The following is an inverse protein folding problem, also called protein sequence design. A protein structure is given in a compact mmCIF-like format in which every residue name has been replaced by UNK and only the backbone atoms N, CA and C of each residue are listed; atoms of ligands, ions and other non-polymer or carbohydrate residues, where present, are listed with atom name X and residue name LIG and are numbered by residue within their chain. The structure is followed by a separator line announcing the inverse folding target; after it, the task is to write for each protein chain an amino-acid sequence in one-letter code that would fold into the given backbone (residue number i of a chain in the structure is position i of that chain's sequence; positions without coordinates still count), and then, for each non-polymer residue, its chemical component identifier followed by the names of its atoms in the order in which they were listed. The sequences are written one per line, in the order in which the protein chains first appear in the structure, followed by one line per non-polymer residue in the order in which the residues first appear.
data_IF_875910799950
#
_entry.id   IF_875910799950
#
_cell.length_a   1.000
_cell.length_b   1.000
_cell.length_c   1.000
_cell.angle_alpha   90.00
_cell.angle_beta   90.00
_cell.angle_gamma   90.00
#
_symmetry.space_group_name_H-M   'P 1'
#
loop_
_entity.id
_entity.type
_entity.pdbx_description
1 polymer ?
#
# COMPACT_ATOMS: atom_id res chain seq x y z
N UNK A 1 8.70 9.43 18.15
CA UNK A 1 8.08 8.27 18.12
C UNK A 1 7.20 7.94 16.76
N UNK A 2 8.08 6.46 16.11
CA UNK A 2 7.84 6.45 14.45
C UNK A 2 6.30 6.25 14.97
N UNK A 3 5.42 6.94 13.84
CA UNK A 3 4.48 6.33 13.70
C UNK A 3 4.03 4.87 13.11
N UNK A 4 2.73 4.58 13.64
CA UNK A 4 3.05 2.86 13.45
C UNK A 4 2.42 3.06 11.75
N UNK A 5 3.13 2.21 11.09
CA UNK A 5 2.79 2.15 9.25
C UNK A 5 1.55 1.38 9.54
N UNK A 6 0.00 1.44 9.56
CA UNK A 6 -0.69 0.70 9.61
C UNK A 6 -1.09 0.05 8.36
N UNK A 7 -0.64 0.85 7.21
CA UNK A 7 -0.77 -0.26 5.90
C UNK A 7 0.32 -1.45 6.06
N UNK A 8 1.85 -1.14 6.51
CA UNK A 8 2.88 -1.98 6.31
C UNK A 8 2.44 -3.14 7.74
N UNK A 9 1.32 -2.77 8.48
CA UNK A 9 1.01 -3.79 9.51
C UNK A 9 0.08 -4.02 9.16
N UNK A 10 -0.80 -4.20 8.25
CA UNK A 10 -1.69 -4.60 7.64
C UNK A 10 -1.44 -5.51 6.48
N UNK A 11 -0.42 -5.38 5.54
CA UNK A 11 0.42 -5.95 4.52
C UNK A 11 1.03 -7.34 5.39
N UNK A 12 1.56 -7.31 6.08
CA UNK A 12 2.16 -8.53 7.05
C UNK A 12 1.08 -9.39 7.56
N UNK A 13 -0.05 -8.99 8.07
CA UNK A 13 -1.19 -9.40 8.74
C UNK A 13 -1.68 -10.23 7.67
N UNK A 14 -2.03 -9.94 6.75
CA UNK A 14 -2.64 -10.11 5.03
C UNK A 14 -1.38 -11.61 4.47
N UNK A 15 -0.18 -11.33 4.86
CA UNK A 15 0.68 -12.24 3.77
C UNK A 15 0.95 -11.50 2.43
N UNK A 16 0.75 -10.43 2.66
CA UNK A 16 0.93 -9.81 0.98
C UNK A 16 2.60 -8.90 1.17
N UNK A 17 2.94 -9.22 -0.01
CA UNK A 17 4.74 -8.72 -0.29
C UNK A 17 4.65 -7.26 -0.84
N UNK A 18 5.24 -6.64 -0.40
CA UNK A 18 5.59 -4.92 -1.29
C UNK A 18 5.64 -4.67 -2.78
N UNK A 19 6.17 -6.29 -3.34
CA UNK A 19 6.44 -6.77 -4.66
C UNK A 19 5.16 -6.94 -5.25
N UNK A 20 3.84 -7.32 -4.38
CA UNK A 20 2.64 -7.79 -4.88
C UNK A 20 1.91 -6.91 -5.18
N UNK A 21 1.79 -5.74 -3.82
CA UNK A 21 1.36 -4.22 -4.21
C UNK A 21 2.08 -3.27 -5.32
N UNK A 22 3.42 -3.39 -5.92
CA UNK A 22 3.72 -3.05 -6.97
C UNK A 22 2.96 -3.46 -7.96
N UNK A 23 2.61 -4.82 -8.13
CA UNK A 23 2.30 -5.43 -9.53
C UNK A 23 0.80 -5.25 -9.58
N UNK A 24 0.05 -5.13 -8.53
CA UNK A 24 -1.09 -4.04 -8.48
C UNK A 24 -1.31 -2.86 -9.20
N UNK A 25 -0.48 -2.25 -8.68
CA UNK A 25 -0.61 -0.79 -8.84
C UNK A 25 0.07 0.14 -10.41
N UNK A 26 0.57 -1.38 -10.81
CA UNK A 26 1.50 -0.91 -12.08
C UNK A 26 2.65 -0.19 -11.76
N UNK A 27 3.70 0.15 -10.32
CA UNK A 27 4.80 0.32 -10.43
C UNK A 27 6.00 -0.25 -10.18
N UNK A 28 7.17 0.73 -9.45
CA UNK A 28 8.00 -0.23 -9.14
C UNK A 28 8.44 -0.05 -7.88
N UNK A 29 8.73 -1.28 -7.40
CA UNK A 29 9.02 -1.39 -5.73
C UNK A 29 9.60 -0.48 -4.96
N UNK A 30 10.59 0.43 -5.42
CA UNK A 30 10.95 1.23 -4.67
C UNK A 30 9.69 2.70 -4.85
N UNK A 31 8.82 2.70 -6.08
CA UNK A 31 7.69 3.89 -5.97
C UNK A 31 7.00 3.46 -4.82
N UNK A 32 7.17 2.12 -4.74
CA UNK A 32 5.87 2.02 -4.20
C UNK A 32 5.92 1.50 -2.49
N UNK A 33 7.41 1.20 -2.31
CA UNK A 33 7.39 1.47 -1.01
C UNK A 33 8.11 3.00 -0.24
N UNK A 34 8.04 3.66 -0.64
CA UNK A 34 8.23 5.71 -1.19
C UNK A 34 6.63 5.59 -0.43
N UNK A 35 5.48 5.10 -1.15
CA UNK A 35 3.81 5.37 -0.54
C UNK A 35 3.61 4.51 0.66
N UNK A 36 3.88 3.40 0.54
CA UNK A 36 3.44 2.39 2.03
C UNK A 36 3.89 3.51 3.18
N UNK A 37 5.69 3.99 2.78
CA UNK A 37 6.25 4.78 3.88
C UNK A 37 5.99 6.25 4.01
N UNK A 38 4.75 6.85 3.61
CA UNK A 38 4.18 7.71 3.27
C UNK A 38 5.37 9.30 2.72
N UNK A 39 6.19 8.57 2.37
CA UNK A 39 6.91 9.45 1.14
C UNK A 39 6.23 10.30 0.18
N UNK A 40 5.02 9.99 -0.50
CA UNK A 40 4.38 10.01 -1.92
C UNK A 40 3.20 9.31 -1.32
N UNK A 41 1.81 9.91 -1.84
CA UNK A 41 0.24 9.55 -1.81
C UNK A 41 0.30 8.38 -2.52
N UNK A 42 -0.68 7.69 -2.61
CA UNK A 42 -1.42 6.61 -3.43
C UNK A 42 -2.25 7.44 -4.55
N UNK A 43 -2.54 7.16 -5.76
CA UNK A 43 -3.23 8.15 -6.32
C UNK A 43 -4.76 7.36 -6.19
N UNK A 44 -5.91 8.12 -6.67
CA UNK A 44 -7.41 7.26 -6.28
C UNK A 44 -7.41 6.27 -7.36
N UNK A 45 -6.66 6.05 -8.47
CA UNK A 45 -6.78 5.09 -9.73
C UNK A 45 -6.13 3.79 -8.58
N UNK A 46 -4.94 3.93 -8.09
CA UNK A 46 -3.82 3.04 -7.12
C UNK A 46 -4.72 2.46 -5.96
N UNK A 47 -5.74 3.45 -5.26
CA UNK A 47 -6.17 3.46 -4.06
C UNK A 47 -7.59 2.30 -4.47
N UNK A 48 -7.97 2.34 -5.89
CA UNK A 48 -9.52 1.54 -6.29
C UNK A 48 -8.70 0.44 -6.46
N UNK A 49 -7.23 0.22 -7.30
CA UNK A 49 -6.97 -1.06 -7.15
C UNK A 49 -6.21 -1.95 -5.67
N UNK A 50 -5.57 -0.73 -4.81
CA UNK A 50 -5.49 -1.59 -3.95
C UNK A 50 -6.92 -2.26 -3.20
N UNK A 51 -7.80 -1.41 -2.83
CA UNK A 51 -9.24 -1.27 -2.38
C UNK A 51 -9.76 -3.13 -2.94
N UNK A 52 -9.69 -2.98 -3.94
CA UNK A 52 -10.67 -4.29 -5.14
C UNK A 52 -9.56 -5.30 -5.20
N UNK A 53 -8.66 -5.53 -5.22
CA UNK A 53 -7.45 -6.56 -5.64
C UNK A 53 -6.71 -6.95 -4.41
N UNK A 54 -6.64 -6.08 -3.45
CA UNK A 54 -5.75 -6.55 -2.45
C UNK A 54 -6.73 -6.76 -0.92
N UNK A 55 -8.03 -5.98 -1.14
CA UNK A 55 -9.10 -5.84 -0.08
C UNK A 55 -8.63 -4.56 1.00
N UNK A 56 -7.36 -3.89 0.70
CA UNK A 56 -6.88 -3.04 1.66
C UNK A 56 -8.26 -2.03 2.03
N UNK A 57 -8.95 -1.71 3.18
CA UNK A 57 -10.20 -0.63 3.82
C UNK A 57 -9.22 0.39 3.25
N UNK A 58 -9.76 1.09 2.79
CA UNK A 58 -10.07 2.57 2.84
C UNK A 58 -9.39 3.45 3.78
N UNK A 59 -9.39 2.75 5.22
CA UNK A 59 -9.21 3.96 6.30
C UNK A 59 -7.93 3.70 6.51
N UNK A 60 -6.95 2.80 6.13
CA UNK A 60 -5.57 2.55 5.95
C UNK A 60 -4.72 3.28 4.67
N UNK A 61 -5.74 3.68 3.47
CA UNK A 61 -4.80 4.22 2.43
C UNK A 61 -5.04 5.35 2.30
N UNK A 62 -5.77 6.11 3.21
CA UNK A 62 -6.54 7.58 3.59
C UNK A 62 -5.38 8.39 4.09
#
# INVERSE_FOLDING_TARGET
MEEANELLGYLKAHHISQQKVAEVIGRSISSTNRKINHHSDFTQSEIHQLYYELKIPLEILI
#
